data_IF_230392811505
#
_entry.id   IF_230392811505
#
_cell.length_a   1.000
_cell.length_b   1.000
_cell.length_c   1.000
_cell.angle_alpha   90.00
_cell.angle_beta   90.00
_cell.angle_gamma   90.00
#
_symmetry.space_group_name_H-M   'P 1'
#
loop_
_entity.id
_entity.type
_entity.pdbx_description
1 polymer ?
#
# COMPACT_ATOMS: atom_id res chain seq x y z
N UNK A 1 20.23 -16.27 21.98
CA UNK A 1 19.03 -15.37 20.78
C UNK A 1 19.07 -14.49 20.05
N UNK A 2 20.85 -14.03 19.27
CA UNK A 2 21.14 -13.54 18.81
C UNK A 2 21.72 -13.62 17.31
N UNK A 3 21.46 -14.76 16.59
CA UNK A 3 21.53 -15.35 15.29
C UNK A 3 20.40 -14.98 14.90
N UNK A 4 19.49 -14.95 15.27
CA UNK A 4 17.91 -15.09 14.32
C UNK A 4 17.85 -13.84 14.10
N UNK A 5 18.19 -12.72 13.95
CA UNK A 5 17.93 -11.45 13.56
C UNK A 5 18.91 -11.56 12.45
N UNK A 6 19.96 -11.98 12.09
CA UNK A 6 20.85 -11.64 11.01
C UNK A 6 20.18 -12.83 9.91
N UNK A 7 19.50 -14.04 10.18
CA UNK A 7 19.36 -15.32 9.58
C UNK A 7 18.05 -14.67 8.65
N UNK A 8 17.13 -14.07 9.48
CA UNK A 8 16.26 -13.06 8.50
C UNK A 8 15.85 -12.00 7.73
N UNK A 9 17.24 -11.56 7.58
CA UNK A 9 17.54 -10.70 6.81
C UNK A 9 18.17 -10.75 5.43
N UNK A 10 18.91 -11.82 5.39
CA UNK A 10 19.52 -12.67 4.44
C UNK A 10 18.72 -13.18 3.34
N UNK A 11 17.26 -13.25 3.15
CA UNK A 11 16.71 -14.23 2.11
C UNK A 11 16.46 -13.36 1.00
N UNK A 12 17.22 -11.99 0.40
CA UNK A 12 16.54 -11.41 -1.06
C UNK A 12 17.75 -10.64 -1.57
N UNK A 13 18.44 -11.56 -2.40
CA UNK A 13 19.35 -10.71 -3.28
C UNK A 13 19.00 -11.04 -4.57
N UNK A 14 19.07 -10.71 -5.81
CA UNK A 14 19.55 -11.20 -6.99
C UNK A 14 20.31 -10.12 -7.40
N UNK A 15 22.04 -10.77 -7.60
CA UNK A 15 23.02 -10.70 -8.74
C UNK A 15 24.74 -10.27 -8.05
N UNK A 16 24.24 -9.74 -6.59
CA UNK A 16 25.52 -9.94 -6.05
C UNK A 16 25.69 -10.56 -4.37
N UNK A 17 26.39 -11.63 -4.36
CA UNK A 17 26.87 -11.87 -2.96
C UNK A 17 27.14 -10.86 -1.62
N UNK A 18 25.89 -10.95 -0.59
CA UNK A 18 26.56 -10.02 0.33
C UNK A 18 27.92 -10.17 0.87
N UNK A 19 28.51 -11.64 0.64
CA UNK A 19 30.00 -11.96 1.15
C UNK A 19 30.94 -10.99 0.03
N UNK A 20 30.80 -10.59 -1.53
CA UNK A 20 31.52 -10.59 -2.49
C UNK A 20 31.71 -8.51 -1.77
N UNK A 21 30.97 -7.85 -1.31
CA UNK A 21 30.33 -7.24 -0.85
C UNK A 21 31.35 -6.16 0.41
N UNK A 22 30.69 -7.52 1.46
CA UNK A 22 31.54 -7.68 2.74
C UNK A 22 33.06 -8.08 2.98
N UNK A 23 33.59 -8.79 1.62
CA UNK A 23 34.70 -8.61 1.27
C UNK A 23 35.96 -7.75 1.61
N UNK A 24 36.76 -7.91 1.75
CA UNK A 24 38.23 -6.70 1.96
C UNK A 24 38.19 -5.94 0.52
N UNK A 25 38.11 -4.89 0.39
CA UNK A 25 38.15 -4.05 -0.96
C UNK A 25 38.83 -2.52 -0.70
N UNK A 26 39.78 -2.26 -1.80
CA UNK A 26 40.71 -1.12 -1.70
C UNK A 26 39.21 -0.26 -2.24
N UNK A 27 38.91 1.25 -1.31
CA UNK A 27 38.18 2.10 -1.71
C UNK A 27 36.84 2.02 -0.92
N UNK A 28 35.62 2.15 -1.55
CA UNK A 28 34.51 1.80 -1.28
C UNK A 28 33.72 0.99 -2.09
N UNK A 29 33.00 0.36 -1.33
CA UNK A 29 32.30 -0.80 -1.79
C UNK A 29 30.75 -0.76 -1.85
N UNK A 30 29.86 -0.99 -2.77
CA UNK A 30 28.51 -0.32 -2.60
C UNK A 30 27.66 -1.59 -3.27
N UNK A 31 26.79 -2.10 -2.57
CA UNK A 31 25.80 -2.88 -3.11
C UNK A 31 24.35 -2.56 -3.05
N UNK A 32 23.53 -3.03 -3.70
CA UNK A 32 21.83 -2.61 -3.39
C UNK A 32 21.12 -4.35 -2.89
N UNK A 33 20.34 -3.65 -1.86
CA UNK A 33 19.79 -5.16 -0.82
C UNK A 33 18.65 -5.21 -1.25
N UNK A 34 17.91 -3.98 -2.12
CA UNK A 34 16.73 -4.92 -2.46
C UNK A 34 16.48 -3.93 -3.92
N UNK A 35 15.86 -4.72 -4.81
CA UNK A 35 15.67 -3.94 -6.28
C UNK A 35 14.21 -4.82 -6.80
N UNK A 36 13.16 -3.66 -6.55
CA UNK A 36 11.87 -4.76 -6.67
C UNK A 36 11.42 -4.03 -8.36
N UNK A 37 11.45 -4.58 -9.24
CA UNK A 37 11.32 -4.06 -10.36
C UNK A 37 9.34 -4.91 -10.60
N UNK A 38 9.66 -6.16 -9.94
CA UNK A 38 8.04 -6.46 -10.24
C UNK A 38 7.41 -7.19 -9.06
N UNK A 39 8.18 -7.02 -7.51
CA UNK A 39 7.92 -8.11 -6.00
C UNK A 39 7.10 -6.83 -5.09
N UNK A 40 7.39 -5.66 -5.44
CA UNK A 40 7.09 -4.60 -4.28
C UNK A 40 6.29 -3.73 -4.78
N UNK A 41 5.28 -3.74 -4.23
CA UNK A 41 3.64 -2.85 -5.13
C UNK A 41 3.77 -1.65 -4.42
N UNK A 42 4.82 -0.39 -4.97
CA UNK A 42 4.39 0.63 -4.53
C UNK A 42 3.83 1.80 -5.10
N UNK A 43 2.60 2.20 -4.76
CA UNK A 43 1.81 3.42 -5.24
C UNK A 43 2.57 4.92 -4.97
N UNK A 44 1.70 5.53 -6.03
CA UNK A 44 2.09 7.00 -6.11
C UNK A 44 1.54 7.71 -4.73
N UNK A 45 2.21 8.55 -3.72
CA UNK A 45 2.06 9.17 -2.75
C UNK A 45 2.26 7.70 -1.25
N UNK A 46 2.69 6.73 -1.73
CA UNK A 46 4.03 5.97 -0.63
C UNK A 46 5.35 6.72 0.01
N UNK A 47 6.07 6.28 0.64
CA UNK A 47 7.57 6.48 1.18
C UNK A 47 8.25 4.82 0.46
N UNK A 48 8.94 5.25 -0.73
CA UNK A 48 9.75 4.16 -0.94
C UNK A 48 10.94 3.87 0.17
N UNK A 49 11.76 3.14 0.20
CA UNK A 49 12.36 2.96 0.95
C UNK A 49 14.37 2.38 -0.18
N UNK A 50 14.85 2.88 -0.49
CA UNK A 50 16.31 2.27 -1.34
C UNK A 50 16.90 1.91 0.05
N UNK A 51 17.42 0.07 -0.46
CA UNK A 51 18.03 -0.21 0.51
C UNK A 51 19.49 -0.54 -0.15
N UNK A 52 20.43 -0.21 0.83
CA UNK A 52 21.78 -0.63 0.15
C UNK A 52 22.91 -0.54 1.20
N UNK A 53 23.53 -1.59 0.95
CA UNK A 53 25.36 -1.37 2.10
C UNK A 53 26.28 -1.11 1.30
N UNK A 54 27.22 0.15 2.00
CA UNK A 54 28.40 0.17 1.74
C UNK A 54 29.43 0.07 3.37
N UNK A 55 30.35 -0.53 2.74
CA UNK A 55 31.88 -0.69 3.27
C UNK A 55 33.08 0.09 2.41
N UNK A 56 34.24 0.59 3.77
CA UNK A 56 35.45 0.88 3.14
C UNK A 56 36.40 -0.11 4.12
N UNK A 57 37.69 -0.18 3.49
CA UNK A 57 38.61 -0.74 4.51
C UNK A 57 39.72 -0.15 5.30
N UNK A 58 39.54 1.19 4.12
CA UNK A 58 40.38 2.20 4.25
C UNK A 58 40.01 4.07 5.06
N UNK A 59 40.18 4.66 5.64
CA UNK A 59 39.28 5.67 6.69
C UNK A 59 38.28 5.19 6.94
N UNK A 60 36.90 6.22 7.23
CA UNK A 60 35.57 6.03 7.38
C UNK A 60 34.79 6.26 6.31
N UNK A 61 33.15 6.00 6.01
CA UNK A 61 32.34 6.39 5.21
C UNK A 61 32.25 7.86 6.40
N UNK A 62 31.62 8.84 5.00
CA UNK A 62 31.84 10.13 5.55
C UNK A 62 30.74 10.72 4.79
N UNK A 63 30.21 10.18 4.06
CA UNK A 63 28.92 10.82 3.21
C UNK A 63 28.12 10.15 2.32
N UNK A 64 26.87 10.18 2.23
CA UNK A 64 25.95 9.72 1.23
C UNK A 64 25.33 10.78 0.62
N UNK A 65 25.36 10.81 -0.86
CA UNK A 65 24.74 11.56 -1.95
C UNK A 65 23.89 11.19 -2.60
N UNK A 66 22.75 11.80 -2.82
CA UNK A 66 21.85 11.54 -4.50
C UNK A 66 22.59 12.60 -5.55
N UNK A 67 23.26 11.51 -6.42
CA UNK A 67 23.68 11.75 -7.67
C UNK A 67 23.36 12.20 -8.71
N UNK A 68 21.95 11.61 -8.60
CA UNK A 68 21.24 11.40 -10.09
C UNK A 68 19.83 10.68 -9.75
N UNK A 69 19.11 11.14 -10.49
CA UNK A 69 17.15 10.95 -9.67
C UNK A 69 16.68 10.62 -11.39
N UNK A 70 15.86 10.10 -11.32
CA UNK A 70 15.04 9.72 -12.15
C UNK A 70 13.66 10.70 -12.56
N UNK A 71 12.93 11.40 -11.58
CA UNK A 71 12.45 12.23 -11.13
C UNK A 71 12.51 13.16 -9.83
N UNK A 72 11.92 14.24 -9.92
CA UNK A 72 12.21 15.14 -9.01
C UNK A 72 11.20 14.89 -7.54
N UNK A 73 11.83 14.41 -6.80
CA UNK A 73 11.36 13.63 -5.52
C UNK A 73 11.98 14.16 -4.35
N UNK A 74 11.06 14.16 -3.30
CA UNK A 74 11.81 14.98 -1.90
C UNK A 74 12.41 13.58 -1.01
N UNK A 75 13.50 13.90 -1.17
CA UNK A 75 14.79 13.12 -0.10
C UNK A 75 14.25 13.18 1.44
N UNK A 76 13.98 12.60 2.33
CA UNK A 76 13.72 12.62 3.80
C UNK A 76 14.82 12.49 4.51
N UNK A 77 15.90 12.73 4.25
CA UNK A 77 17.20 12.47 4.87
C UNK A 77 17.40 12.24 6.64
N UNK A 78 16.24 12.97 6.84
CA UNK A 78 16.49 13.04 8.29
C UNK A 78 15.32 11.73 9.03
N UNK A 79 14.60 11.11 7.86
CA UNK A 79 13.98 9.79 8.41
C UNK A 79 14.94 8.80 7.96
N UNK A 80 15.87 9.01 7.60
CA UNK A 80 17.13 7.78 7.10
C UNK A 80 17.31 7.04 7.97
N UNK A 81 17.11 5.38 8.21
CA UNK A 81 17.43 4.32 9.11
C UNK A 81 18.43 3.52 8.64
N UNK A 82 19.72 2.88 9.73
CA UNK A 82 20.83 2.62 9.70
C UNK A 82 20.51 1.53 10.52
N UNK A 83 21.24 -0.05 9.87
CA UNK A 83 21.55 -0.88 10.41
C UNK A 83 23.34 -1.03 10.28
N UNK A 84 23.78 -0.93 12.01
CA UNK A 84 25.44 -0.72 11.77
C UNK A 84 25.70 -2.56 12.12
N UNK A 85 26.62 -3.27 11.81
CA UNK A 85 27.44 -4.21 12.32
C UNK A 85 28.40 -4.34 14.10
N UNK A 86 28.37 -2.96 13.86
CA UNK A 86 29.02 -2.70 15.59
C UNK A 86 27.78 -1.91 16.21
N UNK A 87 27.72 -2.28 17.59
CA UNK A 87 26.58 -1.66 17.91
C UNK A 87 26.99 -1.34 19.63
N UNK A 88 26.55 0.02 19.55
CA UNK A 88 25.95 0.69 20.73
C UNK A 88 25.39 2.32 20.36
N UNK A 89 26.02 2.89 19.48
CA UNK A 89 24.72 4.46 19.25
C UNK A 89 24.16 4.25 18.16
N UNK A 90 23.16 5.09 18.01
CA UNK A 90 22.31 5.22 17.10
C UNK A 90 23.46 6.67 15.99
N UNK A 91 23.07 5.95 14.75
CA UNK A 91 23.77 6.77 13.37
C UNK A 91 22.75 7.42 12.69
N UNK A 92 23.01 8.83 12.48
CA UNK A 92 21.81 10.33 12.09
C UNK A 92 22.81 10.50 10.27
N UNK A 93 22.38 10.74 9.47
CA UNK A 93 22.54 11.89 8.38
C UNK A 93 22.57 13.30 8.68
N UNK A 94 23.48 14.43 8.58
CA UNK A 94 22.66 15.52 8.79
C UNK A 94 22.10 16.20 7.13
N UNK A 95 21.94 17.18 7.02
CA UNK A 95 21.04 18.19 5.79
C UNK A 95 21.96 17.63 4.60
N UNK A 96 23.18 17.69 5.08
CA UNK A 96 23.92 17.51 3.71
C UNK A 96 24.29 15.82 3.37
N UNK A 97 24.44 14.65 4.13
CA UNK A 97 24.26 13.72 4.04
C UNK A 97 25.44 13.41 4.44
N UNK A 98 26.54 14.04 5.44
CA UNK A 98 27.28 13.49 6.31
C UNK A 98 26.71 12.46 7.75
N UNK A 99 27.97 11.66 7.72
CA UNK A 99 27.49 10.65 8.68
C UNK A 99 27.84 11.42 10.65
N UNK A 100 26.80 11.20 11.10
CA UNK A 100 27.42 11.92 12.20
C UNK A 100 28.16 11.12 13.72
N UNK A 101 28.71 10.05 12.92
CA UNK A 101 29.97 9.76 13.31
C UNK A 101 30.94 8.91 12.42
N UNK A 102 31.80 7.93 12.56
CA UNK A 102 32.80 7.21 11.79
C UNK A 102 32.29 6.05 12.03
N UNK A 103 31.89 5.12 10.60
CA UNK A 103 31.93 4.02 10.58
C UNK A 103 32.52 3.42 9.22
N UNK A 104 32.74 1.93 8.76
CA UNK A 104 33.16 1.64 8.13
C UNK A 104 32.49 0.75 7.00
N UNK A 105 31.37 0.03 8.06
CA UNK A 105 30.37 -0.55 7.13
C UNK A 105 28.94 -0.13 7.67
N UNK A 106 28.62 -0.26 6.81
CA UNK A 106 26.24 0.52 7.22
C UNK A 106 25.67 -0.06 6.22
N UNK A 107 24.18 -0.41 6.61
CA UNK A 107 23.30 -1.19 6.01
C UNK A 107 22.49 0.58 6.03
N UNK A 108 21.94 1.09 4.94
CA UNK A 108 21.43 2.01 4.59
C UNK A 108 19.67 2.21 4.44
N UNK A 109 18.95 2.44 5.02
CA UNK A 109 17.13 2.53 4.44
C UNK A 109 17.10 3.99 4.17
N UNK A 110 17.18 4.80 3.11
CA UNK A 110 16.84 5.75 2.15
C UNK A 110 15.92 5.73 1.98
N UNK A 111 14.86 6.52 2.78
CA UNK A 111 13.43 6.71 2.14
C UNK A 111 13.22 7.90 1.48
N UNK A 112 11.80 7.92 0.74
CA UNK A 112 11.84 8.83 -0.42
C UNK A 112 10.24 8.82 -0.25
N UNK A 113 10.09 9.99 -0.88
CA UNK A 113 8.30 10.29 -0.79
C UNK A 113 8.07 10.19 -2.35
N UNK A 114 7.13 9.39 -2.83
CA UNK A 114 6.46 9.68 -3.82
C UNK A 114 5.48 10.64 -4.31
N UNK A 115 6.15 10.99 -5.35
CA UNK A 115 4.91 12.78 -5.47
C UNK A 115 3.57 11.74 -5.56
N UNK A 116 2.12 12.62 -5.62
CA UNK A 116 0.83 12.57 -5.47
C UNK A 116 0.60 12.92 -6.73
N UNK A 117 1.45 12.13 -8.18
CA UNK A 117 0.91 12.18 -9.40
C UNK A 117 0.25 11.24 -10.21
N UNK A 118 -0.54 10.92 -11.10
CA UNK A 118 -0.97 10.26 -11.57
C UNK A 118 -0.63 9.63 -12.79
N UNK A 119 0.68 10.23 -13.43
CA UNK A 119 1.61 10.04 -14.20
C UNK A 119 2.35 9.37 -13.68
N UNK A 120 2.73 9.70 -12.67
CA UNK A 120 4.10 8.19 -12.43
C UNK A 120 3.79 6.70 -12.56
N UNK A 121 1.83 6.74 -12.40
CA UNK A 121 1.65 4.50 -12.45
C UNK A 121 2.27 4.40 -13.57
N UNK A 122 3.22 3.34 -13.38
CA UNK A 122 3.83 2.49 -14.36
C UNK A 122 5.07 2.84 -14.58
N UNK A 123 5.76 4.23 -14.17
CA UNK A 123 6.82 4.53 -14.31
C UNK A 123 8.01 4.08 -13.64
N UNK A 124 9.14 3.64 -14.32
CA UNK A 124 10.18 3.27 -13.44
C UNK A 124 11.13 4.30 -12.88
N UNK A 125 10.95 4.71 -10.88
CA UNK A 125 11.47 4.99 -11.11
C UNK A 125 12.65 5.35 -10.12
N UNK A 126 13.61 5.56 -9.77
CA UNK A 126 15.16 5.56 -9.14
C UNK A 126 16.20 6.27 -8.88
N UNK A 127 17.34 5.94 -8.16
CA UNK A 127 17.72 7.04 -7.32
C UNK A 127 19.61 6.80 -7.63
N UNK A 128 20.74 7.27 -7.87
CA UNK A 128 21.26 6.64 -7.66
C UNK A 128 22.56 7.49 -6.74
N UNK A 129 23.42 6.72 -6.15
CA UNK A 129 23.54 7.09 -4.71
C UNK A 129 24.97 7.03 -4.76
N UNK A 130 25.97 7.91 -4.40
CA UNK A 130 27.50 7.87 -4.07
C UNK A 130 27.48 7.98 -2.51
N UNK A 131 28.50 7.20 -2.15
CA UNK A 131 29.28 7.29 -0.67
C UNK A 131 30.63 7.11 -0.87
N UNK A 132 31.31 8.20 0.01
CA UNK A 132 32.38 8.43 0.26
C UNK A 132 33.62 8.15 1.11
N UNK A 133 34.85 7.79 1.17
CA UNK A 133 35.24 7.67 2.81
C UNK A 133 36.46 8.96 2.94
N UNK A 134 36.32 9.29 4.39
CA UNK A 134 37.37 10.44 4.58
C UNK A 134 38.62 10.78 3.59
N UNK A 135 39.05 9.29 3.07
CA UNK A 135 40.59 9.67 1.82
C UNK A 135 39.88 9.97 0.53
N UNK A 136 38.74 10.01 0.36
CA UNK A 136 37.96 10.60 -0.78
C UNK A 136 37.74 9.54 -1.68
N UNK A 137 37.90 8.16 -1.15
CA UNK A 137 37.38 7.58 -2.66
C UNK A 137 35.59 7.12 -2.76
N UNK A 138 35.15 6.72 -3.58
CA UNK A 138 34.02 6.58 -3.89
C UNK A 138 32.92 5.53 -4.52
N UNK A 139 32.16 5.01 -3.81
CA UNK A 139 31.51 4.02 -4.69
C UNK A 139 29.89 4.21 -4.82
N UNK A 140 29.19 4.06 -6.17
CA UNK A 140 27.91 4.11 -6.45
C UNK A 140 27.33 3.45 -6.54
N UNK A 141 26.05 3.35 -6.23
CA UNK A 141 24.80 2.30 -6.85
C UNK A 141 23.48 3.31 -6.85
N UNK A 142 22.94 2.73 -8.43
CA UNK A 142 21.39 2.67 -8.51
C UNK A 142 20.43 1.72 -8.22
N UNK A 143 19.34 1.90 -7.89
CA UNK A 143 18.41 1.30 -7.34
C UNK A 143 17.20 1.39 -7.97
N UNK A 144 16.11 0.81 -8.71
CA UNK A 144 15.01 1.25 -9.39
C UNK A 144 13.67 0.34 -8.93
N UNK A 145 12.55 0.87 -8.94
CA UNK A 145 11.16 0.73 -8.68
C UNK A 145 10.62 1.02 -9.75
N UNK A 146 9.01 -0.22 -9.71
CA UNK A 146 8.34 0.30 -10.72
C UNK A 146 7.49 0.68 -10.23
N UNK A 147 6.61 1.62 -10.18
CA UNK A 147 5.37 2.32 -9.58
C UNK A 147 4.23 1.60 -9.70
N UNK A 148 3.29 0.61 -9.44
CA UNK A 148 2.10 0.34 -9.31
C UNK A 148 1.13 1.48 -9.14
N UNK A 149 -0.48 1.29 -10.28
CA UNK A 149 -1.38 1.62 -9.83
C UNK A 149 -2.42 1.24 -8.78
N UNK A 150 -1.76 0.04 -8.63
CA UNK A 150 -2.28 -0.68 -7.35
C UNK A 150 -2.08 0.22 -5.69
N UNK A 151 -2.43 -0.10 -4.56
CA UNK A 151 -2.40 0.06 -3.38
C UNK A 151 -3.19 -0.78 -3.06
N UNK A 152 -2.30 -1.26 -2.09
CA UNK A 152 -3.02 -2.72 -0.77
C UNK A 152 -2.55 -2.00 0.37
N UNK A 153 -3.78 -2.36 0.72
CA UNK A 153 -4.77 -1.80 2.29
C UNK A 153 -4.94 -2.86 3.06
N UNK A 154 -4.03 -3.17 3.95
CA UNK A 154 -4.54 -4.76 5.08
C UNK A 154 -4.92 -4.19 5.81
N UNK A 155 -6.19 -3.79 6.04
CA UNK A 155 -6.86 -3.97 6.97
C UNK A 155 -7.34 -5.26 8.06
N UNK A 156 -7.11 -5.26 9.26
CA UNK A 156 -7.78 -6.13 10.47
C UNK A 156 -9.13 -5.67 11.01
N UNK A 157 -10.26 -6.20 10.70
CA UNK A 157 -11.17 -5.50 11.07
C UNK A 157 -12.03 -6.10 11.62
N UNK A 158 -12.44 -6.93 12.57
CA UNK A 158 -13.37 -7.68 13.23
C UNK A 158 -14.53 -6.92 13.14
N UNK A 159 -15.88 -7.36 12.45
CA UNK A 159 -16.67 -6.77 12.16
C UNK A 159 -17.88 -7.95 12.53
N UNK A 160 -19.03 -7.43 13.28
CA UNK A 160 -19.52 -8.35 13.75
C UNK A 160 -20.93 -8.02 13.05
N UNK A 161 -21.89 -9.24 12.44
CA UNK A 161 -23.61 -9.16 11.90
C UNK A 161 -23.77 -8.05 10.34
N UNK A 162 -22.80 -6.96 9.83
CA UNK A 162 -23.41 -6.46 9.06
C UNK A 162 -22.57 -4.92 9.18
N UNK A 163 -21.92 -3.92 8.06
CA UNK A 163 -21.33 -3.16 8.31
C UNK A 163 -21.35 -2.25 6.27
N UNK A 164 -21.04 -1.27 6.72
CA UNK A 164 -20.36 -0.43 5.39
C UNK A 164 -19.30 -0.26 5.18
N UNK A 165 -18.56 -0.75 3.83
CA UNK A 165 -17.23 -0.16 3.29
C UNK A 165 -17.26 1.09 3.06
N UNK A 166 -16.12 2.23 3.35
CA UNK A 166 -15.85 3.79 2.73
C UNK A 166 -14.61 3.19 2.25
N UNK A 167 -14.14 3.49 1.02
CA UNK A 167 -12.59 3.30 0.21
C UNK A 167 -12.08 4.87 0.89
N UNK A 168 -13.16 5.88 0.89
CA UNK A 168 -12.48 7.13 0.94
C UNK A 168 -12.22 7.16 2.50
N UNK A 169 -12.54 6.04 3.28
CA UNK A 169 -11.47 6.38 4.51
C UNK A 169 -11.04 4.67 4.94
N UNK A 170 -10.94 4.15 3.70
CA UNK A 170 -10.04 2.98 3.88
C UNK A 170 -10.50 1.83 5.16
N UNK A 171 -11.50 2.50 5.70
CA UNK A 171 -12.21 1.28 6.91
C UNK A 171 -13.83 0.95 6.43
N UNK A 172 -13.45 -0.10 7.39
CA UNK A 172 -15.52 -0.39 7.11
C UNK A 172 -15.79 0.72 8.71
N UNK A 173 -17.29 0.66 8.05
CA UNK A 173 -18.03 1.22 8.89
C UNK A 173 -19.13 0.60 9.80
N UNK A 174 -19.14 0.86 11.18
CA UNK A 174 -20.26 -0.28 12.01
C UNK A 174 -21.52 0.14 11.72
N UNK A 175 -22.42 -1.21 11.81
CA UNK A 175 -23.99 -0.63 11.45
C UNK A 175 -24.57 0.21 12.41
N UNK A 176 -24.35 0.74 13.37
CA UNK A 176 -25.05 1.57 14.54
C UNK A 176 -24.31 3.40 13.64
N UNK A 177 -23.35 3.38 12.46
CA UNK A 177 -22.93 4.98 12.05
C UNK A 177 -23.22 4.37 10.49
N UNK A 178 -23.99 3.92 9.92
CA UNK A 178 -24.23 3.81 8.70
C UNK A 178 -24.92 5.05 8.50
N UNK A 179 -25.99 5.93 9.11
CA UNK A 179 -26.67 6.51 9.02
C UNK A 179 -26.22 8.03 8.60
N UNK A 180 -25.26 8.00 8.96
CA UNK A 180 -23.95 9.05 9.20
C UNK A 180 -23.22 9.16 8.09
N UNK A 181 -23.00 8.04 7.55
CA UNK A 181 -21.49 7.41 6.39
C UNK A 181 -22.83 6.75 4.76
N UNK A 182 -23.76 6.80 4.88
CA UNK A 182 -24.46 6.42 3.61
C UNK A 182 -23.76 7.30 2.62
N UNK A 183 -23.19 8.10 2.32
CA UNK A 183 -22.89 8.50 1.46
C UNK A 183 -21.80 8.36 0.57
N UNK A 184 -20.89 7.94 2.09
CA UNK A 184 -19.65 7.41 1.28
C UNK A 184 -19.31 5.89 1.26
N UNK A 185 -20.38 4.84 1.33
CA UNK A 185 -19.85 3.68 1.64
C UNK A 185 -20.27 3.10 0.19
N UNK A 186 -19.01 2.47 -0.73
CA UNK A 186 -18.99 1.71 -1.99
C UNK A 186 -20.00 0.15 -1.98
N UNK A 187 -20.06 -0.15 -0.26
CA UNK A 187 -20.69 -1.87 -0.02
C UNK A 187 -21.39 -2.17 1.05
N UNK A 188 -22.09 -3.11 1.43
CA UNK A 188 -22.45 -3.05 2.32
C UNK A 188 -22.27 -4.73 2.68
N UNK A 189 -21.30 -5.00 3.91
CA UNK A 189 -21.28 -6.48 4.15
C UNK A 189 -22.77 -6.44 4.97
N UNK A 190 -23.08 -8.01 4.57
CA UNK A 190 -24.47 -8.18 5.62
C UNK A 190 -24.08 -10.22 5.89
N UNK A 191 -24.67 -10.21 6.84
CA UNK A 191 -24.93 -11.88 7.50
C UNK A 191 -25.96 -12.16 7.45
N UNK A 192 -26.65 -13.01 6.61
CA UNK A 192 -27.64 -13.13 6.33
C UNK A 192 -28.46 -14.37 7.72
N UNK A 193 -29.21 -13.97 8.67
CA UNK A 193 -28.93 -14.74 9.94
C UNK A 193 -29.96 -16.25 10.05
N UNK A 194 -30.51 -16.05 8.22
CA UNK A 194 -31.39 -17.95 8.29
C UNK A 194 -30.11 -18.31 7.21
N UNK A 195 -29.68 -18.35 6.57
CA UNK A 195 -28.57 -18.74 5.79
C UNK A 195 -27.23 -19.40 6.26
N UNK A 196 -27.07 -18.13 7.14
CA UNK A 196 -25.69 -18.17 7.61
C UNK A 196 -24.49 -17.41 6.76
N UNK A 197 -25.49 -17.36 5.40
CA UNK A 197 -24.07 -16.78 4.15
C UNK A 197 -23.65 -15.26 4.37
N UNK A 198 -22.56 -15.60 3.46
CA UNK A 198 -21.70 -13.63 3.68
C UNK A 198 -21.91 -12.65 2.42
N UNK A 199 -22.69 -11.94 2.82
CA UNK A 199 -22.93 -11.51 0.85
C UNK A 199 -22.23 -9.85 1.07
N UNK A 200 -21.96 -9.08 0.01
CA UNK A 200 -21.56 -8.05 -0.22
C UNK A 200 -22.80 -7.57 -1.35
N UNK A 201 -23.08 -6.31 -0.57
CA UNK A 201 -24.49 -5.67 -1.38
C UNK A 201 -24.07 -4.42 -2.10
N UNK A 202 -24.69 -4.01 -3.03
CA UNK A 202 -24.24 -2.52 -3.57
C UNK A 202 -25.15 -1.74 -2.69
N UNK A 203 -24.98 -0.70 -2.50
CA UNK A 203 -25.86 0.21 -1.54
C UNK A 203 -27.38 0.67 -2.24
N UNK A 204 -26.72 0.81 -3.88
CA UNK A 204 -27.90 1.40 -4.05
C UNK A 204 -29.70 0.15 -4.79
N UNK A 205 -28.94 -0.83 -4.37
CA UNK A 205 -30.02 -2.03 -4.57
C UNK A 205 -31.58 -1.77 -3.19
N UNK A 206 -31.95 -2.18 -3.92
CA UNK A 206 -32.96 -2.48 -3.36
C UNK A 206 -32.74 -3.60 -1.85
N UNK A 207 -32.26 -4.95 -2.08
CA UNK A 207 -31.82 -5.43 -1.47
C UNK A 207 -31.15 -5.11 -0.34
N UNK A 208 -30.28 -4.19 -0.52
CA UNK A 208 -29.48 -3.67 0.55
C UNK A 208 -30.45 -2.87 1.57
N UNK A 209 -31.17 -1.97 0.68
CA UNK A 209 -32.89 -0.98 1.24
C UNK A 209 -33.11 -1.99 2.38
N UNK A 210 -33.83 -2.88 1.98
CA UNK A 210 -34.43 -4.10 2.83
C UNK A 210 -33.47 -4.71 4.06
N UNK A 211 -32.45 -4.77 3.98
CA UNK A 211 -31.23 -5.32 4.60
C UNK A 211 -31.24 -4.09 5.89
N UNK A 212 -30.71 -3.28 5.34
CA UNK A 212 -29.72 -1.92 6.67
C UNK A 212 -31.37 -1.83 7.06
N UNK A 213 -32.63 -1.72 6.49
CA UNK A 213 -33.56 -1.20 7.40
C UNK A 213 -34.41 -2.43 8.49
N UNK A 214 -33.84 -3.59 8.32
CA UNK A 214 -33.86 -4.64 9.19
C UNK A 214 -33.03 -4.71 10.02
N UNK A 215 -31.60 -4.49 9.72
CA UNK A 215 -31.06 -4.51 10.57
C UNK A 215 -30.58 -4.12 12.04
N UNK A 216 -32.41 -3.30 12.70
CA UNK A 216 -32.32 -2.93 13.64
C UNK A 216 -31.09 -1.84 14.39
N UNK A 217 -30.96 -0.99 13.31
CA UNK A 217 -30.04 0.08 13.29
C UNK A 217 -30.21 1.35 14.52
N UNK A 218 -29.52 1.90 14.98
CA UNK A 218 -30.02 2.56 16.10
C UNK A 218 -28.65 4.24 16.35
N UNK A 219 -29.29 5.21 15.74
CA UNK A 219 -30.92 5.84 15.59
C UNK A 219 -31.50 5.21 13.78
N UNK A 220 -32.45 4.63 13.71
CA UNK A 220 -33.37 3.99 12.38
C UNK A 220 -32.75 4.68 11.44
N UNK A 221 -31.69 4.23 10.27
CA UNK A 221 -31.64 4.93 8.93
C UNK A 221 -32.69 4.94 8.00
N UNK A 222 -33.30 6.04 7.40
CA UNK A 222 -33.60 5.67 6.22
C UNK A 222 -32.26 5.89 5.33
N UNK A 223 -33.33 4.82 3.95
CA UNK A 223 -32.16 4.59 3.33
C UNK A 223 -33.08 4.95 1.64
N UNK A 224 -32.18 5.70 1.22
CA UNK A 224 -32.67 5.83 0.04
C UNK A 224 -31.48 5.56 -1.40
N UNK A 225 -32.06 4.89 -2.14
CA UNK A 225 -31.50 4.04 -3.06
C UNK A 225 -30.89 5.00 -3.81
N UNK A 226 -31.31 6.05 -4.36
CA UNK A 226 -30.66 7.16 -5.52
C UNK A 226 -29.88 8.16 -4.61
N UNK A 227 -29.68 8.18 -3.46
CA UNK A 227 -29.00 8.82 -2.63
C UNK A 227 -27.49 8.30 -2.33
N UNK A 228 -27.15 7.25 -2.21
CA UNK A 228 -25.81 6.18 -2.13
C UNK A 228 -25.65 6.08 -3.51
N UNK A 229 -23.85 5.59 -3.24
CA UNK A 229 -22.87 4.91 -4.29
C UNK A 229 -23.52 3.54 -5.17
N UNK A 230 -23.59 3.73 -6.46
CA UNK A 230 -23.73 2.72 -6.66
C UNK A 230 -22.31 1.79 -7.32
N UNK A 231 -22.56 0.35 -7.38
CA UNK A 231 -21.44 -0.61 -7.16
C UNK A 231 -22.00 -2.20 -7.49
N UNK A 232 -20.86 -2.23 -8.50
CA UNK A 232 -21.27 -3.92 -9.36
C UNK A 232 -20.23 -4.99 -8.55
N UNK A 233 -20.69 -5.82 -8.64
CA UNK A 233 -19.38 -6.79 -8.56
C UNK A 233 -19.27 -8.12 -8.78
N UNK A 234 -18.47 -9.05 -8.88
CA UNK A 234 -17.56 -10.35 -9.79
C UNK A 234 -17.05 -11.24 -9.28
N UNK A 235 -17.30 -12.49 -9.40
CA UNK A 235 -16.41 -13.21 -8.89
C UNK A 235 -14.81 -13.38 -9.07
N UNK A 236 -14.02 -13.36 -9.47
CA UNK A 236 -12.59 -13.67 -9.67
C UNK A 236 -11.75 -14.83 -9.21
N UNK A 237 -11.59 -15.90 -10.43
CA UNK A 237 -10.87 -16.99 -10.52
C UNK A 237 -9.41 -16.92 -10.41
N UNK A 238 -8.78 -15.96 -9.56
CA UNK A 238 -7.15 -16.22 -9.20
C UNK A 238 -7.35 -15.97 -7.65
N UNK A 239 -5.91 -16.47 -7.07
CA UNK A 239 -5.44 -15.86 -5.64
C UNK A 239 -5.31 -14.48 -5.88
N UNK A 240 -5.38 -13.95 -4.37
CA UNK A 240 -5.24 -12.54 -4.11
C UNK A 240 -4.03 -11.95 -4.54
N UNK A 241 -3.24 -13.13 -3.99
CA UNK A 241 -1.70 -12.21 -4.05
C UNK A 241 -1.03 -12.83 -5.29
N UNK A 242 -1.48 -13.52 -6.46
CA UNK A 242 -1.33 -13.65 -8.31
C UNK A 242 -1.63 -12.40 -8.92
N UNK A 243 -2.76 -11.51 -8.50
CA UNK A 243 -3.33 -10.65 -9.01
C UNK A 243 -2.49 -9.73 -8.86
N UNK A 244 -2.31 -8.88 -10.48
CA UNK A 244 -1.66 -7.53 -10.76
C UNK A 244 -1.99 -6.81 -11.70
N UNK A 245 -1.63 -5.49 -12.03
CA UNK A 245 -2.33 -4.43 -12.27
C UNK A 245 -3.36 -4.15 -13.46
N UNK A 246 -2.69 -5.41 -14.50
CA UNK A 246 -3.06 -6.21 -15.90
C UNK A 246 -4.78 -6.22 -15.66
N UNK A 247 -4.90 -7.42 -14.51
CA UNK A 247 -5.98 -8.12 -14.27
C UNK A 247 -6.61 -7.21 -13.63
N UNK A 248 -6.36 -6.39 -12.80
CA UNK A 248 -7.42 -5.33 -12.33
C UNK A 248 -8.29 -4.64 -13.57
N UNK A 249 -7.16 -4.01 -14.29
CA UNK A 249 -7.72 -3.43 -15.50
C UNK A 249 -8.48 -4.22 -16.77
N UNK A 250 -8.27 -5.47 -16.71
CA UNK A 250 -9.31 -6.60 -17.56
C UNK A 250 -10.48 -7.08 -16.95
N UNK A 251 -10.63 -6.17 -15.58
CA UNK A 251 -12.05 -6.69 -14.94
C UNK A 251 -12.80 -6.37 -15.52
N UNK A 252 -14.03 -7.05 -16.01
CA UNK A 252 -15.06 -7.07 -16.64
C UNK A 252 -16.34 -7.33 -16.06
N UNK A 253 -16.97 -5.75 -15.90
CA UNK A 253 -18.48 -5.72 -15.01
C UNK A 253 -19.78 -5.85 -16.04
N UNK A 254 -19.54 -5.73 -16.86
CA UNK A 254 -20.66 -5.79 -17.92
C UNK A 254 -21.74 -6.70 -17.25
N UNK A 255 -21.52 -7.93 -16.67
CA UNK A 255 -22.09 -9.23 -16.06
C UNK A 255 -22.37 -9.49 -14.45
N UNK A 256 -21.72 -7.66 -14.18
CA UNK A 256 -21.82 -7.37 -12.90
C UNK A 256 -23.07 -7.78 -11.85
N UNK A 257 -23.12 -8.43 -10.89
CA UNK A 257 -24.26 -8.03 -9.96
C UNK A 257 -24.37 -7.54 -9.20
N UNK A 258 -25.27 -7.08 -8.57
CA UNK A 258 -25.95 -6.19 -7.42
C UNK A 258 -25.53 -6.93 -5.71
N UNK A 259 -25.44 -8.49 -6.00
CA UNK A 259 -25.20 -9.07 -4.25
C UNK A 259 -24.86 -10.25 -4.74
N UNK A 260 -23.50 -10.61 -4.20
CA UNK A 260 -22.28 -11.80 -4.16
C UNK A 260 -22.27 -12.36 -2.92
N UNK A 261 -22.29 -13.91 -3.04
CA UNK A 261 -22.00 -14.62 -1.84
C UNK A 261 -20.42 -14.47 -2.01
N UNK A 262 -19.90 -14.30 -0.34
CA UNK A 262 -18.95 -14.12 -0.19
C UNK A 262 -18.29 -15.33 0.68
N UNK A 263 -17.00 -16.20 0.03
CA UNK A 263 -16.37 -17.61 1.08
C UNK A 263 -15.11 -17.18 1.85
N UNK A 264 -14.64 -17.51 2.71
CA UNK A 264 -13.09 -17.33 3.34
C UNK A 264 -12.46 -17.71 1.77
N UNK A 265 -11.39 -16.69 1.35
CA UNK A 265 -9.87 -16.35 0.67
C UNK A 265 -10.57 -15.92 -0.80
N UNK A 266 -12.21 -16.56 -0.93
CA UNK A 266 -12.45 -15.80 -2.47
C UNK A 266 -12.01 -14.56 -2.84
N UNK A 267 -11.66 -13.91 -4.09
CA UNK A 267 -11.40 -12.82 -4.19
C UNK A 267 -12.92 -12.63 -5.56
N UNK A 268 -12.98 -10.67 -4.53
CA UNK A 268 -14.47 -10.33 -5.10
C UNK A 268 -13.79 -9.09 -5.77
N UNK A 269 -14.34 -9.01 -6.87
CA UNK A 269 -13.72 -7.82 -7.84
C UNK A 269 -15.11 -6.82 -7.68
N UNK A 270 -15.00 -5.24 -7.07
CA UNK A 270 -16.20 -4.50 -7.43
C UNK A 270 -15.76 -3.35 -8.10
N UNK A 271 -16.15 -2.66 -8.72
CA UNK A 271 -16.48 -1.08 -9.58
C UNK A 271 -17.54 -0.73 -9.04
N UNK A 272 -16.84 0.59 -8.63
CA UNK A 272 -17.41 1.60 -8.13
C UNK A 272 -18.60 2.59 -8.78
N UNK A 273 -19.33 3.41 -8.78
CA UNK A 273 -20.20 4.64 -8.91
C UNK A 273 -19.01 5.38 -10.43
N UNK A 274 -17.79 5.47 -9.85
CA UNK A 274 -16.91 6.65 -10.94
C UNK A 274 -16.21 5.48 -11.73
N UNK A 275 -16.17 4.24 -11.83
CA UNK A 275 -15.59 3.02 -12.74
C UNK A 275 -14.61 2.90 -12.13
N UNK A 276 -13.94 2.92 -11.07
CA UNK A 276 -12.56 2.62 -10.29
C UNK A 276 -12.86 1.17 -9.79
N UNK A 277 -12.20 0.48 -9.98
CA UNK A 277 -11.69 -1.17 -10.40
C UNK A 277 -11.27 -1.67 -8.72
N UNK A 278 -11.74 -2.05 -7.85
CA UNK A 278 -11.14 -2.49 -6.73
C UNK A 278 -11.52 -3.89 -6.43
N UNK A 279 -10.32 -4.89 -5.75
CA UNK A 279 -10.57 -6.03 -5.20
C UNK A 279 -10.30 -6.10 -3.97
N UNK A 280 -11.30 -7.38 -3.14
CA UNK A 280 -11.04 -7.22 -1.32
C UNK A 280 -11.39 -9.11 -1.32
N UNK A 281 -10.38 -9.06 -0.78
CA UNK A 281 -10.52 -10.59 -0.10
C UNK A 281 -10.84 -10.80 1.48
N UNK A 282 -11.77 -11.90 1.85
CA UNK A 282 -12.34 -11.61 3.12
C UNK A 282 -11.65 -13.17 3.70
N UNK A 283 -11.92 -13.36 5.30
CA UNK A 283 -11.75 -14.03 5.92
C UNK A 283 -12.86 -14.66 6.72
N UNK A 284 -14.02 -15.30 6.53
CA UNK A 284 -15.06 -15.25 7.12
C UNK A 284 -15.06 -16.17 8.09
N UNK A 285 -15.05 -16.29 9.40
CA UNK A 285 -14.79 -17.23 10.65
C UNK A 285 -16.29 -17.74 10.89
N UNK A 286 -16.72 -19.01 11.30
CA UNK A 286 -18.00 -19.16 12.02
C UNK A 286 -17.62 -19.67 13.22
N UNK A 287 -18.05 -18.80 14.63
CA UNK A 287 -18.08 -18.89 15.69
C UNK A 287 -19.51 -18.34 16.20
N UNK A 288 -19.73 -18.04 17.59
CA UNK A 288 -21.21 -18.00 17.48
C UNK A 288 -21.52 -16.86 16.77
N UNK A 289 -20.58 -15.69 16.35
CA UNK A 289 -20.88 -14.77 15.76
C UNK A 289 -19.57 -15.09 14.77
N UNK A 290 -20.20 -15.37 13.57
CA UNK A 290 -19.69 -15.03 12.10
C UNK A 290 -19.19 -13.29 11.86
N UNK A 291 -17.79 -13.84 11.75
CA UNK A 291 -17.04 -12.68 11.97
C UNK A 291 -16.01 -12.46 10.85
N UNK A 292 -15.75 -11.16 10.22
CA UNK A 292 -14.93 -11.00 9.14
C UNK A 292 -13.14 -11.00 10.17
N UNK A 293 -12.45 -11.18 9.52
CA UNK A 293 -11.01 -11.60 10.32
C UNK A 293 -10.08 -11.51 9.04
N UNK A 294 -9.89 -9.82 8.91
CA UNK A 294 -8.57 -10.02 8.20
C UNK A 294 -9.42 -9.99 6.50
N UNK A 295 -9.11 -8.24 5.78
CA UNK A 295 -9.06 -8.10 4.42
C UNK A 295 -8.05 -7.46 3.73
N UNK A 296 -7.59 -8.07 2.64
CA UNK A 296 -6.70 -7.11 1.64
C UNK A 296 -7.71 -6.91 0.99
N UNK A 297 -8.01 -4.91 1.05
CA UNK A 297 -8.35 -4.52 -0.34
C UNK A 297 -7.39 -3.70 -0.84
N UNK A 298 -7.83 -4.01 -2.55
CA UNK A 298 -6.52 -3.41 -3.68
C UNK A 298 -7.87 -2.16 -4.48
N UNK A 299 -7.28 -0.86 -4.95
CA UNK A 299 -7.68 -0.18 -5.48
C UNK A 299 -7.09 0.70 -6.47
N UNK A 300 -7.05 0.79 -7.50
CA UNK A 300 -6.58 2.00 -8.83
C UNK A 300 -6.50 3.46 -8.34
N UNK A 301 -4.91 3.41 -7.93
CA UNK A 301 -4.88 4.65 -7.32
C UNK A 301 -5.27 5.67 -8.57
N UNK A 302 -5.34 5.60 -9.58
CA UNK A 302 -5.41 7.22 -10.62
C UNK A 302 -6.59 7.32 -10.36
N UNK A 303 -8.28 6.25 -10.27
CA UNK A 303 -9.33 6.52 -10.42
C UNK A 303 -9.69 7.06 -8.83
N UNK A 304 -8.75 6.99 -7.88
CA UNK A 304 -9.18 7.74 -6.89
C UNK A 304 -8.68 9.53 -6.76
N UNK A 305 -7.81 9.86 -7.53
CA UNK A 305 -7.20 11.33 -7.22
C UNK A 305 -7.52 11.77 -8.86
N UNK A 306 -8.38 10.96 -9.74
CA UNK A 306 -9.32 11.80 -10.49
C UNK A 306 -10.64 12.32 -9.96
N UNK A 307 -11.23 11.41 -9.03
CA UNK A 307 -12.58 11.75 -8.18
C UNK A 307 -11.71 12.96 -7.27
N UNK A 308 -10.66 13.05 -6.43
CA UNK A 308 -10.65 13.56 -5.59
C UNK A 308 -10.39 15.06 -6.22
N UNK A 309 -9.83 15.41 -7.45
CA UNK A 309 -9.78 16.47 -8.16
C UNK A 309 -11.10 16.56 -8.68
N UNK A 310 -12.17 16.23 -8.53
CA UNK A 310 -13.31 16.51 -9.68
C UNK A 310 -14.45 16.74 -8.16
N UNK A 311 -14.08 16.32 -6.93
CA UNK A 311 -14.46 16.42 -5.85
C UNK A 311 -14.65 17.96 -5.21
N UNK A 312 -12.88 18.31 -5.66
CA UNK A 312 -12.47 19.64 -5.21
C UNK A 312 -12.74 20.86 -6.43
N UNK A 313 -13.19 20.24 -7.76
CA UNK A 313 -13.69 21.24 -8.50
C UNK A 313 -14.54 21.85 -7.95
N UNK A 314 -15.92 20.59 -7.76
CA UNK A 314 -17.15 21.03 -7.36
C UNK A 314 -17.57 21.23 -6.37
N UNK A 315 -16.35 21.74 -5.30
CA UNK A 315 -16.33 22.21 -3.93
C UNK A 315 -15.61 23.80 -4.20
N UNK A 316 -15.18 24.12 -5.39
CA UNK A 316 -14.85 25.49 -5.90
C UNK A 316 -15.93 26.49 -6.64
N UNK A 317 -16.14 25.65 -7.21
CA UNK A 317 -17.86 26.04 -7.78
C UNK A 317 -18.78 26.28 -6.93
N UNK A 318 -19.03 25.58 -5.92
CA UNK A 318 -20.22 25.54 -5.07
C UNK A 318 -19.73 27.30 -3.99
N UNK A 319 -18.60 27.32 -3.77
CA UNK A 319 -17.80 28.50 -3.67
C UNK A 319 -18.16 29.99 -4.01
N UNK A 320 -18.31 29.97 -5.46
CA UNK A 320 -18.56 30.61 -6.62
C UNK A 320 -19.90 31.18 -6.62
N UNK A 321 -20.76 30.76 -6.00
CA UNK A 321 -22.45 30.97 -6.11
C UNK A 321 -22.64 30.94 -4.65
#
# INVERSE_FOLDING_TARGET
MKKIILLSIVALLASCSLDDVLAPAEGVKVAVMESALDTVRIAVGDTLRFKFVATTNYGSLKRVEVIDKTHDFGAVYDKAEFALVDMEDTLRLDDEGYFSRPVTTVMVLFPMAVPKDPDLSGSLVGMTFRVTNTEGDAGTVSSFFKLTNMKVEKSVQYIYSGFGYSSERHQAINKNNLWKNKKVLEFIGWLDPVTNKYYLLNPASQKAKEVVESMGVYPPVTWYVDSVKNTRFIKLDKKYDDLIEADMLAMDFSEGVDMIEVKTNEVIGYETEYGRRCMITMNVTYSWYPQLTGSKHTYLVKGEMERDEAEKKKAEEKKKK
#
